data_IF_179255340783
#
_entry.id   IF_179255340783
#
_cell.length_a   1.000
_cell.length_b   1.000
_cell.length_c   1.000
_cell.angle_alpha   90.00
_cell.angle_beta   90.00
_cell.angle_gamma   90.00
#
_symmetry.space_group_name_H-M   'P 1'
#
loop_
_entity.id
_entity.type
_entity.pdbx_description
1 polymer ?
#
# COMPACT_ATOMS: atom_id res chain seq x y z
N UNK A 1 -12.32 -0.87 0.70
CA UNK A 1 -10.83 -1.12 -0.30
C UNK A 1 -9.58 -0.96 0.62
N UNK A 2 -8.30 -1.28 0.36
CA UNK A 2 -7.32 -2.09 1.06
C UNK A 2 -6.59 -0.13 1.74
N UNK A 3 -6.72 0.90 0.87
CA UNK A 3 -6.39 2.47 1.53
C UNK A 3 -7.40 2.53 2.88
N UNK A 4 -8.43 1.98 2.87
CA UNK A 4 -9.22 2.68 4.01
C UNK A 4 -8.78 1.81 4.88
N UNK A 5 -8.66 0.31 4.99
CA UNK A 5 -8.16 -0.53 5.97
C UNK A 5 -6.54 0.06 6.57
N UNK A 6 -6.04 0.40 5.54
CA UNK A 6 -4.72 0.92 5.86
C UNK A 6 -4.89 2.04 6.92
N UNK A 7 -5.45 3.00 6.17
CA UNK A 7 -5.66 3.85 7.30
C UNK A 7 -6.16 3.71 8.89
N UNK A 8 -6.84 3.12 8.79
CA UNK A 8 -7.16 1.96 10.34
C UNK A 8 -6.49 1.49 10.68
N UNK A 9 -6.03 0.72 10.31
CA UNK A 9 -4.57 -0.05 11.14
C UNK A 9 -3.67 0.45 11.71
N UNK A 10 -3.43 1.95 11.17
CA UNK A 10 -2.23 2.47 10.86
C UNK A 10 -2.38 3.67 11.93
N UNK A 11 -3.82 3.54 12.42
CA UNK A 11 -4.55 4.79 13.09
C UNK A 11 -4.22 6.12 12.84
N UNK A 12 -4.83 6.17 11.66
CA UNK A 12 -5.22 7.02 10.72
C UNK A 12 -6.04 8.67 11.35
N UNK A 13 -5.44 9.34 11.57
CA UNK A 13 -6.59 10.30 12.73
C UNK A 13 -7.95 10.49 12.05
N UNK A 14 -7.97 10.78 10.61
CA UNK A 14 -9.66 10.79 9.89
C UNK A 14 -10.23 9.67 9.11
N UNK A 15 -8.79 8.21 9.74
CA UNK A 15 -9.47 7.20 9.44
C UNK A 15 -10.81 6.42 10.07
N UNK A 16 -11.45 5.48 9.76
CA UNK A 16 -12.52 4.53 10.50
C UNK A 16 -11.55 4.34 11.60
N UNK A 17 -12.56 4.57 13.11
CA UNK A 17 -12.46 3.77 14.27
C UNK A 17 -12.37 2.10 14.48
N UNK A 18 -13.07 2.01 13.86
CA UNK A 18 -13.56 0.15 13.69
C UNK A 18 -13.47 0.31 12.52
N UNK A 19 -13.30 -1.43 12.59
CA UNK A 19 -12.94 -2.03 11.17
C UNK A 19 -14.09 -3.46 11.56
N UNK A 20 -14.99 -3.69 10.41
CA UNK A 20 -15.69 -4.71 10.73
C UNK A 20 -15.14 -5.94 10.11
N UNK A 21 -14.91 -6.60 11.13
CA UNK A 21 -14.05 -8.13 10.51
C UNK A 21 -14.88 -9.34 11.20
N UNK A 22 -15.89 -9.52 10.34
CA UNK A 22 -17.22 -10.37 10.96
C UNK A 22 -17.26 -11.27 9.50
N UNK A 23 -16.13 -10.86 8.93
CA UNK A 23 -15.86 -12.23 7.63
C UNK A 23 -15.12 -13.52 7.97
N UNK A 24 -15.74 -15.06 7.65
CA UNK A 24 -14.65 -16.09 7.97
C UNK A 24 -13.96 -16.20 6.61
N UNK A 25 -14.42 -15.61 5.23
CA UNK A 25 -13.47 -16.13 4.46
C UNK A 25 -13.49 -14.48 3.59
N UNK A 26 -11.77 -14.55 3.33
CA UNK A 26 -11.78 -12.58 2.69
C UNK A 26 -11.23 -12.87 1.18
N UNK A 27 -11.29 -11.98 0.48
CA UNK A 27 -10.70 -11.74 -1.12
C UNK A 27 -10.02 -10.74 -0.67
N UNK A 28 -8.28 -10.45 -1.06
CA UNK A 28 -7.49 -9.42 -1.27
C UNK A 28 -7.39 -9.65 -2.67
N UNK A 29 -7.61 -8.72 -3.25
CA UNK A 29 -7.07 -8.08 -4.58
C UNK A 29 -6.26 -7.76 -4.77
N UNK A 30 -5.01 -8.28 -5.43
CA UNK A 30 -3.51 -7.22 -5.78
C UNK A 30 -2.50 -8.32 -5.69
N UNK A 31 -1.11 -8.16 -6.26
CA UNK A 31 -0.18 -8.55 -6.42
C UNK A 31 1.50 -7.23 -6.09
N UNK A 32 0.66 -6.87 -5.12
CA UNK A 32 2.06 -5.54 -4.46
C UNK A 32 1.93 -5.76 -3.20
N UNK A 33 2.58 -4.94 -2.39
CA UNK A 33 3.08 -4.67 -0.99
C UNK A 33 1.77 -4.55 -0.08
N UNK A 34 0.98 -3.82 -0.74
CA UNK A 34 -0.26 -3.28 0.15
C UNK A 34 -0.83 -4.30 -0.26
N UNK A 35 -1.33 -5.01 -0.88
CA UNK A 35 -1.71 -6.39 -0.82
C UNK A 35 -1.44 -7.65 -0.23
N UNK A 36 -0.61 -7.36 0.06
CA UNK A 36 0.28 -8.60 1.19
C UNK A 36 0.16 -8.01 2.54
N UNK A 37 0.54 -6.83 2.98
CA UNK A 37 0.35 -5.98 3.85
C UNK A 37 -1.25 -6.22 4.70
N UNK A 38 -2.38 -5.98 3.50
CA UNK A 38 -3.56 -6.57 4.18
C UNK A 38 -4.26 -7.93 4.38
N UNK A 39 -3.47 -8.16 3.45
CA UNK A 39 -3.68 -9.89 3.86
C UNK A 39 -2.67 -10.60 5.10
N UNK A 40 -1.75 -10.14 5.66
CA UNK A 40 -1.05 -10.23 6.99
C UNK A 40 -1.86 -9.68 8.36
N UNK A 41 -1.89 -8.19 7.74
CA UNK A 41 -2.70 -7.51 8.57
C UNK A 41 -4.32 -8.33 9.25
N UNK A 42 -4.72 -9.05 8.19
CA UNK A 42 -6.25 -9.77 8.65
C UNK A 42 -5.63 -11.04 9.30
N UNK A 43 -4.61 -12.01 8.68
CA UNK A 43 -4.13 -13.20 9.49
C UNK A 43 -3.65 -13.58 10.31
N UNK A 44 -2.66 -12.26 10.99
CA UNK A 44 -2.01 -11.77 11.72
C UNK A 44 -3.04 -12.48 13.37
N UNK A 45 -1.78 -12.82 14.15
CA UNK A 45 -2.22 -12.68 15.81
C UNK A 45 -2.46 -11.54 16.37
N UNK A 46 -3.02 -11.00 16.96
CA UNK A 46 -3.50 -9.50 18.10
C UNK A 46 -2.31 -9.52 19.14
N UNK A 47 -1.95 -10.29 19.88
CA UNK A 47 -1.10 -10.56 20.83
C UNK A 47 0.04 -10.04 20.10
N UNK A 48 0.76 -11.20 18.95
CA UNK A 48 1.88 -10.16 18.68
C UNK A 48 2.09 -9.48 17.93
N UNK A 49 1.05 -8.56 17.14
CA UNK A 49 1.03 -6.96 16.73
C UNK A 49 1.32 -6.45 17.90
N UNK A 50 0.91 -6.39 19.09
CA UNK A 50 0.52 -5.77 19.79
C UNK A 50 1.91 -5.62 20.39
N UNK A 51 2.59 -6.57 20.81
CA UNK A 51 4.35 -7.11 21.21
C UNK A 51 5.16 -6.54 20.46
N UNK A 52 5.21 -6.21 19.06
CA UNK A 52 5.78 -6.00 18.36
C UNK A 52 5.60 -4.33 17.43
N UNK A 53 4.37 -3.96 17.85
CA UNK A 53 4.20 -2.87 16.75
C UNK A 53 3.99 -1.67 17.63
N UNK A 54 3.69 -0.32 17.03
CA UNK A 54 3.10 0.82 17.44
C UNK A 54 1.32 0.61 17.22
N UNK A 55 0.57 -0.24 17.07
CA UNK A 55 -0.70 -0.22 17.00
C UNK A 55 -1.73 0.38 17.92
N UNK A 56 -2.74 1.26 17.82
CA UNK A 56 -3.59 1.79 18.57
C UNK A 56 -4.43 0.56 19.26
N UNK A 57 -5.25 0.84 20.25
CA UNK A 57 -5.83 -0.20 21.24
C UNK A 57 -7.05 -0.42 20.55
N UNK A 58 -7.41 0.59 19.82
CA UNK A 58 -9.06 0.55 18.56
C UNK A 58 -8.77 -0.74 17.70
N UNK A 59 -7.30 -0.91 17.13
CA UNK A 59 -7.03 -1.69 16.20
C UNK A 59 -6.75 -3.50 16.73
N UNK A 60 -5.96 -3.34 18.05
CA UNK A 60 -5.87 -4.46 19.01
C UNK A 60 -6.76 -5.03 19.06
N UNK A 61 -8.01 -4.37 19.18
CA UNK A 61 -9.19 -4.90 19.78
C UNK A 61 -9.95 -5.23 18.58
N UNK A 62 -10.21 -4.49 17.40
CA UNK A 62 -10.37 -4.98 16.28
C UNK A 62 -9.97 -6.02 15.77
N UNK A 63 -8.34 -6.27 15.10
CA UNK A 63 -7.87 -7.70 15.35
C UNK A 63 -7.85 -9.09 15.86
N UNK A 64 -7.99 -8.39 16.99
CA UNK A 64 -8.58 -9.62 18.25
C UNK A 64 -9.71 -10.16 18.23
N UNK A 65 -11.02 -9.85 18.05
CA UNK A 65 -12.40 -9.93 17.35
C UNK A 65 -12.65 -10.56 15.92
N UNK A 66 -11.09 -10.29 15.33
CA UNK A 66 -11.17 -10.79 13.54
C UNK A 66 -11.93 -12.21 13.44
N UNK A 67 -12.64 -12.08 12.84
CA UNK A 67 -13.29 -14.04 12.19
C UNK A 67 -12.68 -14.77 11.72
N UNK A 68 -11.87 -13.77 10.41
CA UNK A 68 -11.45 -14.48 9.03
C UNK A 68 -10.42 -15.45 9.54
N UNK A 69 -10.77 -16.76 8.75
CA UNK A 69 -10.49 -18.07 8.99
C UNK A 69 -9.46 -18.68 7.63
N UNK A 70 -10.00 -17.88 6.86
CA UNK A 70 -9.59 -18.07 5.21
C UNK A 70 -9.64 -16.62 4.41
N UNK A 71 -8.56 -16.90 3.82
CA UNK A 71 -8.14 -15.55 2.92
C UNK A 71 -7.86 -15.84 1.22
N UNK A 72 -8.34 -15.35 0.47
CA UNK A 72 -7.83 -15.38 -1.00
C UNK A 72 -7.20 -14.96 -0.99
N UNK A 73 -5.76 -14.43 -1.77
CA UNK A 73 -5.11 -13.51 -2.64
C UNK A 73 -5.26 -13.47 -4.33
N UNK A 74 -5.95 -12.68 -4.81
CA UNK A 74 -6.25 -12.82 -6.35
C UNK A 74 -5.15 -11.81 -7.05
N UNK A 75 -4.69 -12.50 -7.97
CA UNK A 75 -3.10 -11.89 -8.22
C UNK A 75 -3.79 -12.00 -10.06
N UNK A 76 -3.99 -11.42 -10.73
CA UNK A 76 -4.40 -11.55 -12.21
C UNK A 76 -3.29 -11.30 -13.74
N UNK A 77 -2.40 -11.79 -12.77
CA UNK A 77 -1.20 -12.39 -14.00
C UNK A 77 -0.29 -12.98 -13.52
N UNK A 78 0.60 -14.01 -14.03
CA UNK A 78 1.49 -15.11 -13.69
C UNK A 78 2.58 -14.91 -12.57
N UNK A 79 3.55 -15.66 -12.65
CA UNK A 79 4.41 -15.61 -11.00
C UNK A 79 5.44 -14.82 -11.50
N UNK A 80 5.86 -14.74 -12.52
CA UNK A 80 6.53 -13.94 -13.50
C UNK A 80 6.62 -12.24 -13.24
N UNK A 81 5.44 -12.04 -12.74
CA UNK A 81 4.88 -10.76 -13.27
C UNK A 81 4.40 -9.72 -11.85
N UNK A 82 4.69 -10.58 -10.65
CA UNK A 82 4.55 -10.52 -9.24
C UNK A 82 5.14 -9.13 -9.42
N UNK A 83 4.55 -8.22 -8.15
CA UNK A 83 4.85 -6.54 -7.96
C UNK A 83 5.34 -6.95 -6.78
N UNK A 84 4.82 -7.19 -5.71
CA UNK A 84 5.20 -7.49 -3.99
C UNK A 84 6.89 -7.87 -4.35
N UNK A 85 7.71 -7.26 -3.30
CA UNK A 85 9.02 -7.30 -3.06
C UNK A 85 9.32 -8.63 -1.73
N UNK A 86 10.17 -9.06 -2.16
CA UNK A 86 11.10 -10.85 -1.45
C UNK A 86 10.75 -10.89 -0.13
N UNK A 87 11.10 -9.36 0.55
CA UNK A 87 10.68 -9.32 1.60
C UNK A 87 8.99 -9.61 2.18
N UNK A 88 8.51 -8.52 1.42
CA UNK A 88 6.52 -8.74 2.21
C UNK A 88 6.84 -10.73 1.79
N UNK A 89 7.32 -11.11 1.14
CA UNK A 89 7.26 -12.73 0.66
C UNK A 89 7.27 -13.54 1.81
N UNK A 90 8.71 -12.67 2.12
CA UNK A 90 9.37 -13.54 3.51
C UNK A 90 8.37 -13.32 4.92
N UNK A 91 7.50 -12.28 5.07
CA UNK A 91 7.22 -12.07 6.16
C UNK A 91 5.83 -12.70 6.16
N UNK A 92 5.07 -13.05 4.60
CA UNK A 92 3.89 -13.60 4.94
C UNK A 92 3.93 -15.28 4.83
N UNK A 93 5.22 -15.83 4.65
CA UNK A 93 5.58 -16.98 4.71
C UNK A 93 5.25 -17.59 6.51
N UNK A 94 5.97 -17.07 6.95
CA UNK A 94 6.13 -17.33 8.66
C UNK A 94 5.44 -16.66 9.59
N UNK A 95 3.90 -17.16 9.57
CA UNK A 95 2.96 -16.15 9.55
C UNK A 95 2.50 -17.68 10.77
N UNK A 96 2.57 -17.21 11.89
CA UNK A 96 2.23 -18.50 12.77
C UNK A 96 0.54 -18.51 13.06
N UNK A 97 0.36 -20.13 13.01
CA UNK A 97 -1.06 -20.42 12.99
C UNK A 97 -1.86 -20.59 12.02
N UNK A 98 -0.85 -20.52 10.45
CA UNK A 98 -1.58 -19.84 9.12
C UNK A 98 -0.86 -20.83 8.44
N UNK A 99 -1.97 -21.91 7.37
CA UNK A 99 -1.50 -22.69 6.48
C UNK A 99 -1.24 -21.61 5.32
N UNK A 100 -0.31 -21.63 4.32
CA UNK A 100 -0.25 -21.18 2.95
C UNK A 100 -0.93 -22.50 1.93
N UNK A 101 -1.34 -21.69 0.99
CA UNK A 101 -1.84 -22.86 0.18
C UNK A 101 -1.46 -22.03 -1.28
N UNK A 102 -1.05 -22.78 -2.40
CA UNK A 102 -0.55 -22.23 -3.55
C UNK A 102 -1.03 -23.77 -4.57
N UNK A 103 -0.98 -22.96 -5.59
CA UNK A 103 -2.03 -23.89 -7.03
C UNK A 103 -0.56 -24.11 -7.65
N UNK A 104 -0.38 -25.28 -7.59
CA UNK A 104 0.87 -26.12 -8.14
C UNK A 104 0.96 -26.01 -9.62
N UNK A 105 -0.24 -25.83 -10.54
CA UNK A 105 -0.41 -25.50 -11.60
C UNK A 105 0.04 -24.16 -12.27
N UNK A 106 -0.09 -22.93 -11.30
CA UNK A 106 0.31 -21.69 -11.21
C UNK A 106 2.33 -21.67 -11.95
N UNK A 107 2.60 -22.38 -11.23
CA UNK A 107 4.14 -22.65 -11.39
C UNK A 107 4.67 -23.77 -12.47
N UNK A 108 3.67 -23.65 -13.61
CA UNK A 108 4.00 -24.34 -14.91
C UNK A 108 4.23 -23.46 -15.92
N UNK A 109 5.70 -22.98 -15.68
CA UNK A 109 6.31 -21.69 -16.06
C UNK A 109 6.88 -22.34 -17.52
N UNK A 110 6.27 -21.59 -18.66
CA UNK A 110 7.25 -22.15 -20.58
C UNK A 110 8.55 -21.72 -20.41
N UNK A 111 9.50 -22.45 -21.25
CA UNK A 111 10.93 -21.70 -21.10
C UNK A 111 11.11 -20.18 -21.60
N UNK A 112 10.32 -19.86 -22.53
CA UNK A 112 10.23 -18.20 -22.90
C UNK A 112 9.92 -17.32 -21.78
N UNK A 113 9.27 -17.82 -20.68
CA UNK A 113 9.10 -17.11 -19.70
C UNK A 113 10.08 -17.42 -18.36
N UNK A 114 10.69 -18.61 -18.15
CA UNK A 114 11.65 -18.77 -17.23
C UNK A 114 13.03 -17.78 -18.30
N UNK A 115 13.50 -17.72 -19.71
CA UNK A 115 13.75 -17.67 -20.25
C UNK A 115 14.73 -15.73 -20.10
N UNK A 116 12.66 -14.84 -20.26
CA UNK A 116 12.63 -13.30 -20.11
C UNK A 116 12.62 -13.01 -18.79
N UNK A 117 12.19 -13.98 -17.39
CA UNK A 117 12.26 -13.62 -16.27
C UNK A 117 14.02 -13.94 -15.74
N UNK A 118 14.45 -14.44 -16.52
CA UNK A 118 15.86 -14.31 -15.67
C UNK A 118 17.02 -13.19 -16.78
N UNK A 119 16.33 -12.26 -17.25
CA UNK A 119 16.79 -11.42 -17.93
C UNK A 119 16.99 -9.95 -16.73
N UNK A 120 16.05 -10.08 -15.90
CA UNK A 120 16.20 -9.37 -14.97
C UNK A 120 16.43 -9.77 -13.47
N UNK A 121 17.24 -9.28 -13.24
CA UNK A 121 18.14 -10.02 -11.55
C UNK A 121 16.67 -10.09 -10.52
N UNK A 122 16.42 -9.00 -10.15
CA UNK A 122 15.11 -8.60 -9.24
C UNK A 122 13.86 -9.62 -9.90
N UNK A 123 13.56 -9.57 -10.60
CA UNK A 123 12.65 -10.85 -11.34
C UNK A 123 12.70 -12.34 -11.11
N UNK A 124 13.97 -12.55 -11.87
CA UNK A 124 14.61 -14.24 -11.23
C UNK A 124 14.71 -14.44 -9.80
N UNK A 125 15.02 -13.33 -9.28
CA UNK A 125 15.08 -13.40 -7.68
C UNK A 125 13.88 -13.70 -7.08
N UNK A 126 12.21 -13.21 -7.49
CA UNK A 126 11.55 -12.87 -7.09
C UNK A 126 10.79 -14.26 -7.51
N UNK A 127 11.17 -14.57 -8.43
CA UNK A 127 10.67 -16.43 -9.48
C UNK A 127 10.99 -17.26 -8.18
N UNK A 128 12.63 -17.73 -8.55
CA UNK A 128 13.18 -18.43 -7.29
C UNK A 128 12.48 -18.70 -6.15
N UNK A 129 12.15 -17.47 -5.36
CA UNK A 129 11.72 -17.45 -3.67
C UNK A 129 10.10 -17.59 -4.01
N UNK A 130 9.50 -17.22 -4.90
CA UNK A 130 8.06 -18.02 -5.34
C UNK A 130 8.09 -19.62 -5.56
N UNK A 131 9.03 -20.08 -5.55
CA UNK A 131 9.24 -21.61 -5.77
C UNK A 131 9.72 -22.17 -4.68
N UNK A 132 10.70 -21.57 -4.18
CA UNK A 132 10.92 -22.23 -2.47
C UNK A 132 9.61 -22.42 -1.72
N UNK A 133 8.55 -21.19 -1.88
CA UNK A 133 7.41 -20.73 -0.82
C UNK A 133 6.19 -21.95 -1.48
N UNK A 134 6.29 -22.39 -2.72
CA UNK A 134 5.18 -23.37 -3.21
C UNK A 134 5.77 -24.72 -2.96
N UNK A 135 6.96 -24.93 -2.54
CA UNK A 135 7.87 -26.19 -1.83
C UNK A 135 7.21 -26.07 -0.18
N UNK A 136 7.21 -25.23 0.09
CA UNK A 136 6.77 -24.59 1.41
C UNK A 136 5.59 -24.91 1.56
N UNK A 137 4.77 -24.71 0.75
CA UNK A 137 3.30 -24.44 1.28
C UNK A 137 2.69 -25.97 0.92
N UNK A 138 3.58 -26.99 0.09
CA UNK A 138 2.90 -28.80 0.06
C UNK A 138 3.47 -29.01 0.97
N UNK A 139 4.97 -28.95 1.48
CA UNK A 139 5.22 -29.11 2.68
C UNK A 139 4.60 -29.33 4.14
N UNK A 140 3.60 -28.17 3.88
CA UNK A 140 3.10 -27.71 5.27
C UNK A 140 1.27 -28.08 5.22
N UNK A 141 1.40 -28.58 3.78
CA UNK A 141 0.07 -29.49 3.65
C UNK A 141 -0.14 -30.85 4.11
N UNK A 142 1.27 -31.63 3.34
CA UNK A 142 1.42 -32.87 3.51
C UNK A 142 1.80 -33.38 4.97
N UNK A 143 2.19 -32.24 5.36
CA UNK A 143 2.94 -32.75 7.33
C UNK A 143 0.96 -32.19 7.98
N UNK A 144 -0.56 -32.18 7.04
CA UNK A 144 -1.80 -32.58 7.66
C UNK A 144 -2.08 -30.76 8.38
N UNK A 145 -1.84 -30.03 7.39
CA UNK A 145 -2.44 -28.75 7.78
C UNK A 145 -1.56 -27.75 8.71
N UNK A 146 -0.54 -27.85 8.68
CA UNK A 146 0.47 -26.84 9.53
C UNK A 146 0.96 -25.77 9.06
N UNK A 147 1.42 -24.65 9.90
CA UNK A 147 2.34 -23.37 9.79
C UNK A 147 3.59 -23.67 9.64
N UNK A 148 4.21 -22.87 8.86
CA UNK A 148 5.63 -22.73 9.08
C UNK A 148 6.33 -23.64 9.63
N UNK A 149 6.52 -23.62 11.34
CA UNK A 149 6.62 -24.20 12.19
C UNK A 149 6.28 -25.45 12.11
N UNK A 150 5.38 -25.97 11.53
CA UNK A 150 4.94 -27.41 12.07
C UNK A 150 3.95 -28.01 12.91
N UNK A 151 3.30 -26.44 13.35
CA UNK A 151 2.13 -26.24 14.61
C UNK A 151 0.73 -26.59 13.65
N UNK A 152 0.08 -26.74 14.37
CA UNK A 152 -1.30 -26.65 13.93
C UNK A 152 -1.87 -25.71 13.39
N UNK A 153 -2.32 -25.47 12.07
CA UNK A 153 -2.71 -24.13 11.29
C UNK A 153 -4.39 -24.06 11.57
N UNK A 154 -4.91 -23.05 12.33
CA UNK A 154 -5.93 -22.70 12.03
C UNK A 154 -6.76 -21.53 11.66
N UNK A 155 -5.72 -21.30 10.29
CA UNK A 155 -6.26 -20.39 9.36
C UNK A 155 -5.65 -21.13 8.15
N UNK A 156 -6.25 -20.39 7.04
CA UNK A 156 -5.40 -20.93 5.41
C UNK A 156 -5.63 -19.86 4.74
N UNK A 157 -4.56 -19.78 3.81
CA UNK A 157 -4.06 -18.40 3.02
C UNK A 157 -3.82 -19.03 1.72
N UNK A 158 -5.01 -18.88 0.14
CA UNK A 158 -4.44 -19.18 -0.43
C UNK A 158 -4.07 -17.91 -1.37
N UNK A 159 -2.94 -18.28 -2.17
CA UNK A 159 -2.82 -17.44 -3.27
C UNK A 159 -2.96 -18.05 -4.74
N UNK A 160 -3.63 -16.86 -5.19
CA UNK A 160 -4.31 -17.52 -6.93
C UNK A 160 -3.28 -16.42 -7.77
N UNK A 161 -2.28 -17.27 -8.72
CA UNK A 161 -2.02 -16.14 -10.02
C UNK A 161 -2.85 -16.47 -10.91
N UNK A 162 -2.28 -16.00 -12.37
CA UNK A 162 -2.94 -15.66 -13.33
C UNK A 162 -4.95 -15.44 -13.00
N UNK A 163 -5.20 -14.90 -11.67
CA UNK A 163 -6.83 -14.82 -11.18
C UNK A 163 -7.05 -13.55 -11.29
N UNK A 164 -8.38 -13.04 -12.36
CA UNK A 164 -8.61 -11.49 -12.36
C UNK A 164 -10.26 -11.73 -11.84
N UNK A 165 -10.37 -10.90 -10.79
CA UNK A 165 -11.65 -10.66 -10.15
C UNK A 165 -12.36 -9.87 -11.37
N UNK A 166 -13.43 -10.85 -11.66
CA UNK A 166 -14.42 -9.61 -12.65
C UNK A 166 -15.76 -9.44 -12.09
N UNK A 167 -16.52 -9.66 -10.71
CA UNK A 167 -17.12 -9.47 -10.02
C UNK A 167 -17.53 -9.96 -8.43
N UNK A 168 -17.83 -8.67 -7.84
CA UNK A 168 -18.26 -9.21 -6.37
C UNK A 168 -19.94 -9.51 -6.56
N UNK A 169 -19.91 -10.50 -5.71
CA UNK A 169 -21.32 -11.04 -6.30
C UNK A 169 -22.12 -10.74 -4.43
N UNK A 170 -23.30 -10.00 -4.46
CA UNK A 170 -24.00 -10.18 -3.46
C UNK A 170 -25.06 -10.31 -3.41
N UNK A 171 -26.03 -10.45 -2.23
CA UNK A 171 -27.33 -11.00 -1.71
C UNK A 171 -27.42 -9.68 -0.61
N UNK A 172 -29.00 -9.42 -0.27
CA UNK A 172 -29.34 -8.40 0.49
C UNK A 172 -28.55 -7.38 0.90
N UNK A 173 -27.60 -6.73 0.11
CA UNK A 173 -26.23 -5.58 0.06
C UNK A 173 -25.40 -6.07 0.57
N UNK A 174 -25.05 -7.25 1.08
CA UNK A 174 -23.88 -8.26 1.32
C UNK A 174 -23.07 -8.64 0.40
N UNK A 175 -21.53 -8.91 0.52
CA UNK A 175 -21.06 -9.58 -0.19
C UNK A 175 -21.00 -11.05 0.40
N UNK A 176 -21.22 -11.78 -0.85
CA UNK A 176 -21.99 -13.33 -0.56
C UNK A 176 -20.81 -14.23 -1.13
N UNK A 177 -19.79 -13.55 -2.20
CA UNK A 177 -18.52 -13.94 -2.89
C UNK A 177 -18.31 -12.95 -3.99
N UNK A 178 -17.05 -13.98 -4.43
CA UNK A 178 -16.42 -12.97 -5.46
C UNK A 178 -16.14 -14.23 -7.34
N UNK A 179 -16.60 -13.11 -8.09
CA UNK A 179 -16.31 -14.41 -9.41
C UNK A 179 -14.96 -13.78 -9.89
N UNK A 180 -14.11 -15.01 -10.19
CA UNK A 180 -13.18 -14.48 -10.94
C UNK A 180 -13.03 -15.17 -12.12
N UNK A 181 -12.02 -14.81 -13.08
CA UNK A 181 -11.56 -15.52 -14.62
C UNK A 181 -10.37 -15.35 -14.58
N UNK A 182 -10.21 -16.74 -14.74
CA UNK A 182 -8.81 -17.22 -15.22
C UNK A 182 -8.25 -16.35 -16.24
N UNK A 183 -6.84 -16.04 -16.25
CA UNK A 183 -5.94 -15.55 -17.33
C UNK A 183 -4.61 -16.02 -17.81
N UNK A 184 -4.08 -15.95 -18.74
CA UNK A 184 -2.74 -16.53 -19.29
C UNK A 184 -2.19 -15.29 -19.30
N UNK A 185 -0.63 -15.02 -18.85
CA UNK A 185 -0.06 -14.76 -19.10
C UNK A 185 1.56 -14.86 -20.10
N UNK A 186 1.45 -14.25 -20.79
CA UNK A 186 2.77 -14.58 -21.84
C UNK A 186 3.88 -14.30 -21.01
N UNK A 187 5.61 -14.76 -21.84
CA UNK A 187 6.92 -14.36 -21.40
C UNK A 187 6.88 -12.73 -21.08
N UNK A 188 6.36 -12.02 -22.28
CA UNK A 188 6.47 -10.77 -22.33
C UNK A 188 5.32 -9.49 -21.46
N UNK A 189 4.92 -10.40 -20.58
CA UNK A 189 3.79 -9.96 -19.24
C UNK A 189 2.75 -9.87 -20.02
N UNK A 190 2.52 -9.74 -21.07
CA UNK A 190 0.96 -9.27 -21.86
C UNK A 190 -0.31 -10.84 -21.09
N UNK A 191 -1.24 -10.27 -20.81
CA UNK A 191 -1.97 -10.61 -19.84
C UNK A 191 -3.72 -11.21 -20.78
N UNK A 192 -3.63 -12.25 -20.99
CA UNK A 192 -5.41 -12.18 -22.16
C UNK A 192 -6.23 -13.10 -21.05
N UNK A 193 -7.44 -12.83 -21.13
CA UNK A 193 -8.76 -13.55 -20.17
C UNK A 193 -9.44 -15.24 -20.85
N UNK A 194 -9.31 -15.96 -20.37
CA UNK A 194 -9.25 -17.26 -20.92
C UNK A 194 -11.23 -17.46 -21.29
N UNK A 195 -11.83 -16.74 -20.34
CA UNK A 195 -13.36 -16.94 -20.81
C UNK A 195 -14.06 -18.48 -19.76
N UNK A 196 -12.92 -18.65 -18.49
CA UNK A 196 -12.96 -19.83 -17.86
C UNK A 196 -13.72 -19.08 -16.20
N UNK A 197 -14.48 -19.01 -15.38
CA UNK A 197 -14.82 -18.38 -14.61
C UNK A 197 -14.90 -19.32 -12.97
N UNK A 198 -14.69 -18.71 -12.18
CA UNK A 198 -14.77 -19.40 -10.52
C UNK A 198 -15.49 -18.60 -9.68
N UNK A 199 -16.34 -18.99 -8.87
CA UNK A 199 -16.75 -18.58 -7.82
C UNK A 199 -16.18 -19.02 -6.40
N UNK A 200 -15.89 -17.61 -5.36
CA UNK A 200 -15.32 -18.08 -4.64
C UNK A 200 -16.29 -17.31 -3.48
N UNK A 201 -16.57 -18.80 -2.58
CA UNK A 201 -17.21 -17.86 -1.55
C UNK A 201 -17.11 -17.04 -0.50
N UNK A 202 -17.13 -15.20 -0.22
CA UNK A 202 -16.21 -14.49 0.83
C UNK A 202 -17.20 -13.55 1.41
N UNK A 203 -17.52 -12.90 2.43
CA UNK A 203 -17.92 -12.02 3.04
C UNK A 203 -17.26 -10.94 2.54
N UNK A 204 -16.34 -10.58 2.84
CA UNK A 204 -15.69 -9.55 2.58
C UNK A 204 -14.32 -9.16 1.43
N UNK A 205 -14.35 -8.10 0.93
CA UNK A 205 -12.61 -7.84 -0.62
C UNK A 205 -12.67 -6.58 -0.48
N UNK A 206 -11.31 -7.08 -0.26
CA UNK A 206 -10.33 -5.46 -0.26
C UNK A 206 -9.50 -5.47 -1.18
N UNK A 207 -9.89 -4.56 -2.14
CA UNK A 207 -9.13 -4.34 -3.65
C UNK A 207 -8.00 -3.44 -3.22
N UNK A 208 -6.45 -3.91 -3.37
CA UNK A 208 -5.47 -3.26 -3.70
C UNK A 208 -4.69 -3.25 -4.46
N UNK A 209 -5.27 -2.29 -5.44
CA UNK A 209 -4.78 -2.27 -7.23
C UNK A 209 -4.66 -0.67 -7.61
N UNK A 210 -3.68 -0.11 -6.20
CA UNK A 210 -3.38 1.06 -6.95
C UNK A 210 -3.88 2.14 -5.67
N UNK A 211 -3.29 3.29 -5.52
CA UNK A 211 -3.94 5.05 -4.37
C UNK A 211 -4.37 5.86 -6.23
N UNK A 212 -4.81 6.63 -5.54
CA UNK A 212 -4.70 8.12 -6.39
C UNK A 212 -4.38 8.99 -5.82
N UNK A 213 -3.68 9.86 -5.78
CA UNK A 213 -2.84 10.66 -5.35
C UNK A 213 -3.90 12.01 -5.46
N UNK A 214 -4.27 12.53 -4.34
CA UNK A 214 -5.34 13.86 -4.13
C UNK A 214 -5.06 14.70 -4.63
N UNK A 215 -6.26 15.64 -5.42
CA UNK A 215 -6.33 16.88 -6.64
C UNK A 215 -6.10 17.74 -5.50
N UNK A 216 -5.73 18.90 -5.48
CA UNK A 216 -4.91 20.25 -5.34
C UNK A 216 -6.09 20.98 -6.34
N UNK A 217 -7.09 22.20 -4.96
CA UNK A 217 -7.44 23.38 -5.98
C UNK A 217 -6.45 24.23 -6.74
N UNK A 218 -6.79 24.53 -8.21
CA UNK A 218 -6.04 25.14 -8.91
C UNK A 218 -5.02 24.58 -9.51
N UNK A 219 -4.53 23.08 -9.53
CA UNK A 219 -3.74 22.48 -9.84
C UNK A 219 -3.81 21.09 -10.64
N UNK A 220 -3.59 21.39 -11.93
CA UNK A 220 -3.66 20.38 -13.19
C UNK A 220 -3.49 19.34 -12.79
N UNK A 221 -4.35 18.18 -13.47
CA UNK A 221 -4.45 16.70 -12.96
C UNK A 221 -4.09 16.19 -14.33
N UNK A 222 -3.45 15.19 -14.24
CA UNK A 222 -3.54 14.05 -15.07
C UNK A 222 -4.81 12.72 -15.11
N UNK A 223 -5.73 12.19 -15.34
CA UNK A 223 -6.43 11.74 -14.67
C UNK A 223 -6.43 10.31 -15.27
N UNK A 224 -5.83 9.78 -16.61
CA UNK A 224 -5.09 9.01 -17.21
C UNK A 224 -4.10 8.23 -16.61
N UNK A 225 -3.30 9.06 -15.76
CA UNK A 225 -1.45 8.38 -15.32
C UNK A 225 -2.20 8.55 -13.76
N UNK A 226 -3.25 9.46 -13.24
CA UNK A 226 -3.51 9.61 -11.59
C UNK A 226 -2.22 10.19 -11.33
N UNK A 227 -1.86 11.49 -11.36
CA UNK A 227 -0.77 12.41 -10.96
C UNK A 227 -1.00 13.97 -11.27
N UNK A 228 -0.20 14.37 -10.65
CA UNK A 228 -0.14 16.19 -10.84
C UNK A 228 0.15 16.14 -12.39
N UNK A 229 -0.39 16.85 -13.41
CA UNK A 229 0.04 17.25 -14.14
C UNK A 229 1.06 17.56 -14.57
N UNK A 230 2.48 17.41 -15.22
CA UNK A 230 3.99 17.90 -14.94
C UNK A 230 4.25 17.59 -16.61
N UNK A 231 5.46 18.24 -17.22
CA UNK A 231 5.93 18.56 -18.36
C UNK A 231 7.09 16.98 -18.26
N UNK A 232 6.77 16.53 -19.41
CA UNK A 232 7.88 15.58 -19.56
C UNK A 232 8.37 14.74 -19.17
N UNK A 233 7.56 14.76 -17.80
CA UNK A 233 7.64 13.58 -16.51
C UNK A 233 8.88 14.27 -15.25
N UNK A 234 9.33 15.27 -15.55
CA UNK A 234 10.48 16.13 -15.03
C UNK A 234 9.97 16.95 -13.61
N UNK A 235 8.46 16.97 -12.91
CA UNK A 235 7.59 17.82 -12.08
C UNK A 235 7.24 19.01 -12.13
N UNK A 236 7.55 19.73 -13.15
CA UNK A 236 7.40 21.37 -13.32
C UNK A 236 5.43 20.56 -13.66
N UNK A 237 4.77 21.64 -12.63
CA UNK A 237 3.84 21.66 -13.26
C UNK A 237 3.20 22.35 -14.00
N UNK A 238 2.11 21.16 -15.21
CA UNK A 238 1.58 22.31 -16.00
C UNK A 238 0.34 22.77 -15.95
N UNK A 239 -0.06 24.11 -17.45
CA UNK A 239 -0.96 25.25 -16.53
C UNK A 239 -2.44 24.59 -16.81
N UNK A 240 -2.27 23.39 -17.50
CA UNK A 240 -3.40 22.86 -17.80
C UNK A 240 -2.93 21.10 -18.22
N UNK A 241 -4.59 19.78 -18.01
CA UNK A 241 -4.05 18.56 -17.62
C UNK A 241 -3.77 18.25 -18.73
N UNK A 242 -3.93 18.55 -20.12
CA UNK A 242 -3.29 18.07 -21.32
C UNK A 242 -1.79 17.84 -21.21
N UNK A 243 -0.71 17.43 -22.39
CA UNK A 243 0.03 17.25 -22.22
C UNK A 243 1.09 18.64 -23.06
N UNK A 244 1.00 19.83 -22.21
CA UNK A 244 1.59 21.07 -22.99
C UNK A 244 2.94 20.90 -22.20
N UNK A 245 3.90 22.37 -22.94
CA UNK A 245 5.28 22.33 -22.52
C UNK A 245 4.49 24.00 -21.23
N UNK A 246 4.09 24.50 -21.49
CA UNK A 246 3.31 25.43 -20.64
C UNK A 246 3.54 24.98 -19.49
N UNK A 247 4.20 25.29 -18.68
CA UNK A 247 4.29 25.23 -17.27
C UNK A 247 3.69 26.44 -16.21
N UNK A 248 3.53 25.66 -15.32
CA UNK A 248 3.00 26.77 -14.20
C UNK A 248 4.71 27.61 -13.26
N UNK A 249 4.76 28.48 -13.37
CA UNK A 249 5.97 28.95 -13.05
C UNK A 249 6.29 28.71 -11.85
N UNK A 250 7.47 28.16 -10.82
CA UNK A 250 8.37 27.64 -9.79
C UNK A 250 7.11 26.65 -8.95
N UNK A 251 5.90 26.09 -9.79
CA UNK A 251 5.39 24.83 -9.02
C UNK A 251 5.19 23.64 -9.26
N UNK A 252 5.87 22.79 -8.53
CA UNK A 252 6.89 21.22 -8.45
C UNK A 252 5.79 20.33 -7.87
N UNK A 253 6.15 19.03 -8.54
CA UNK A 253 5.50 17.85 -7.93
C UNK A 253 7.15 16.94 -7.71
N UNK A 254 6.94 16.10 -6.75
CA UNK A 254 7.79 15.62 -6.41
C UNK A 254 6.97 14.13 -5.94
N UNK A 255 7.91 12.24 -5.54
CA UNK A 255 7.26 11.53 -5.47
C UNK A 255 5.80 10.63 -6.11
N UNK A 256 5.02 10.50 -5.33
CA UNK A 256 3.55 10.11 -6.09
C UNK A 256 2.56 11.08 -6.47
N UNK A 257 2.86 12.27 -6.18
CA UNK A 257 2.11 13.68 -6.62
C UNK A 257 2.78 13.64 -8.19
N UNK A 258 3.76 13.52 -8.42
CA UNK A 258 4.59 13.59 -9.93
C UNK A 258 4.24 12.01 -10.77
N UNK A 259 4.44 10.70 -10.17
CA UNK A 259 5.19 9.66 -10.50
C UNK A 259 4.06 8.66 -10.62
N UNK A 260 2.73 8.89 -10.06
CA UNK A 260 1.65 7.64 -9.49
C UNK A 260 2.34 7.03 -8.07
N UNK A 261 1.55 6.51 -7.91
CA UNK A 261 1.80 5.76 -6.63
C UNK A 261 2.36 4.56 -6.70
N UNK A 262 3.39 4.21 -7.55
CA UNK A 262 4.33 3.21 -7.91
C UNK A 262 5.83 3.54 -7.26
N UNK A 263 6.31 2.60 -6.59
CA UNK A 263 7.71 2.43 -6.31
C UNK A 263 8.10 2.59 -5.04
N UNK A 264 9.53 1.86 -4.08
CA UNK A 264 9.61 2.30 -2.98
C UNK A 264 9.70 3.69 -2.02
N UNK A 265 10.19 3.96 -1.34
CA UNK A 265 10.51 4.75 -0.33
C UNK A 265 12.05 6.06 -0.84
N UNK A 266 12.95 4.55 -1.52
CA UNK A 266 13.88 4.83 -2.01
C UNK A 266 13.78 5.40 -3.30
N UNK A 267 13.63 5.10 -4.47
CA UNK A 267 12.48 5.77 -4.85
C UNK A 267 12.34 6.91 -5.36
N UNK A 268 11.63 7.38 -4.45
CA UNK A 268 11.16 8.51 -4.24
C UNK A 268 11.89 9.43 -3.72
N UNK A 269 13.02 8.96 -2.70
CA UNK A 269 14.19 10.25 -2.68
C UNK A 269 14.75 10.65 -3.62
N UNK A 270 15.00 9.44 -4.70
CA UNK A 270 16.08 10.30 -6.05
C UNK A 270 15.14 11.14 -7.04
N UNK A 271 14.45 10.34 -6.90
CA UNK A 271 13.28 11.55 -7.71
C UNK A 271 13.38 13.09 -6.62
N UNK A 272 13.12 13.05 -5.41
CA UNK A 272 13.07 14.41 -4.98
C UNK A 272 14.22 15.11 -5.52
N UNK A 273 15.40 14.51 -4.94
CA UNK A 273 17.29 15.08 -5.73
C UNK A 273 16.47 15.49 -7.02
N UNK A 274 16.19 15.21 -8.42
CA UNK A 274 15.93 15.88 -9.38
C UNK A 274 14.99 16.47 -9.74
N UNK A 275 14.16 16.98 -8.76
CA UNK A 275 13.15 17.77 -8.72
C UNK A 275 13.52 19.03 -8.43
N UNK A 276 14.78 18.72 -6.98
CA UNK A 276 15.40 19.66 -6.55
C UNK A 276 16.10 20.40 -7.40
N UNK A 277 16.98 19.37 -8.28
CA UNK A 277 17.96 19.93 -9.90
C UNK A 277 17.60 20.80 -10.45
N UNK A 278 15.59 20.23 -10.74
CA UNK A 278 14.59 21.64 -11.92
C UNK A 278 15.06 22.91 -11.22
N UNK A 279 14.08 22.66 -9.93
CA UNK A 279 13.95 23.95 -8.97
C UNK A 279 15.40 24.49 -9.09
N UNK A 280 16.76 24.22 -8.70
CA UNK A 280 17.93 25.51 -8.80
C UNK A 280 18.02 25.29 -10.05
N UNK A 281 17.97 25.05 -10.97
CA UNK A 281 17.88 25.29 -12.63
C UNK A 281 17.26 26.24 -13.21
N UNK A 282 15.96 26.19 -12.82
CA UNK A 282 15.11 27.37 -12.97
C UNK A 282 15.03 28.59 -12.04
N UNK A 283 15.70 28.25 -11.21
CA UNK A 283 15.76 29.55 -10.51
C UNK A 283 17.53 29.88 -11.24
N UNK A 284 18.41 29.62 -11.02
CA UNK A 284 19.38 30.47 -12.14
C UNK A 284 19.05 30.96 -12.95
N UNK A 285 18.29 30.80 -13.97
CA UNK A 285 17.75 31.23 -14.91
C UNK A 285 17.08 32.55 -14.66
N UNK A 286 16.37 32.52 -13.67
CA UNK A 286 15.76 33.64 -12.76
C UNK A 286 16.41 35.07 -13.34
N UNK A 287 15.58 36.39 -13.84
CA UNK A 287 16.05 37.67 -13.40
C UNK A 287 16.45 37.52 -11.65
N UNK A 288 17.65 38.99 -11.64
CA UNK A 288 17.54 39.19 -10.42
C UNK A 288 18.45 37.97 -9.34
N UNK A 289 18.92 36.84 -9.49
CA UNK A 289 19.45 35.67 -9.35
C UNK A 289 18.18 35.39 -8.34
N UNK A 290 16.87 35.25 -8.41
CA UNK A 290 16.41 33.78 -7.71
C UNK A 290 15.46 34.86 -6.53
N UNK A 291 15.34 36.05 -6.85
CA UNK A 291 14.50 37.34 -5.74
C UNK A 291 13.67 37.25 -6.31
N UNK A 292 12.17 36.85 -6.98
CA UNK A 292 11.03 36.78 -7.30
C UNK A 292 9.70 36.89 -6.83
N UNK A 293 10.31 36.68 -5.40
CA UNK A 293 8.77 37.23 -4.06
C UNK A 293 8.41 38.50 -4.32
N UNK A 294 7.20 38.84 -4.77
CA UNK A 294 6.61 39.91 -4.45
C UNK A 294 6.71 40.68 -2.64
N UNK A 295 6.36 39.65 -1.98
CA UNK A 295 6.47 39.54 -0.88
C UNK A 295 7.03 38.59 -0.01
N UNK A 296 8.27 39.46 0.78
CA UNK A 296 9.41 38.59 0.78
C UNK A 296 9.83 38.79 2.58
N UNK A 297 8.53 38.61 3.46
CA UNK A 297 8.71 39.30 4.96
C UNK A 297 8.45 37.40 5.12
N UNK A 298 9.48 36.58 5.87
CA UNK A 298 9.11 35.68 6.68
C UNK A 298 7.93 35.30 7.54
N UNK A 299 7.60 36.04 8.15
CA UNK A 299 6.35 35.69 8.73
C UNK A 299 4.62 36.03 7.93
N UNK A 300 4.70 36.63 6.41
CA UNK A 300 3.57 37.05 5.70
C UNK A 300 3.03 35.40 5.66
N UNK A 301 3.44 34.40 6.00
CA UNK A 301 2.19 32.76 5.77
C UNK A 301 1.92 33.03 7.26
N UNK A 302 2.57 33.02 8.20
CA UNK A 302 2.00 32.74 9.79
C UNK A 302 1.28 33.68 9.80
N UNK A 303 1.05 35.02 9.59
CA UNK A 303 -0.26 36.37 9.66
C UNK A 303 -0.98 35.91 8.89
N UNK A 304 -0.80 35.16 7.81
CA UNK A 304 -2.41 34.76 6.63
C UNK A 304 -2.80 34.28 7.39
N UNK A 305 -2.57 32.77 7.69
CA UNK A 305 -2.66 31.50 8.69
C UNK A 305 -3.45 32.01 9.85
N UNK A 306 -2.63 32.56 10.84
CA UNK A 306 -3.64 33.49 11.87
C UNK A 306 -4.83 34.54 11.36
N UNK A 307 -4.75 35.14 10.38
CA UNK A 307 -6.11 35.77 10.35
C UNK A 307 -7.18 34.71 9.26
N UNK A 308 -6.74 33.70 8.83
CA UNK A 308 -7.75 32.42 8.82
C UNK A 308 -8.21 31.77 10.25
N UNK A 309 -7.70 31.74 11.29
CA UNK A 309 -8.12 31.32 12.03
C UNK A 309 -7.29 29.54 12.56
N UNK A 310 -6.28 29.37 11.46
CA UNK A 310 -5.38 28.37 11.24
C UNK A 310 -4.39 28.00 12.36
N UNK A 311 -3.87 27.07 12.78
CA UNK A 311 -2.95 27.04 14.08
C UNK A 311 -2.41 26.07 13.42
N UNK A 312 -1.26 25.70 13.29
CA UNK A 312 -0.23 24.99 12.12
C UNK A 312 0.34 24.48 13.65
N UNK A 313 0.76 22.95 13.33
CA UNK A 313 1.63 22.12 14.03
C UNK A 313 2.98 22.05 13.74
N UNK A 314 3.88 22.52 14.57
CA UNK A 314 5.16 22.53 13.39
C UNK A 314 5.94 21.47 14.18
N UNK A 315 7.37 21.42 14.03
CA UNK A 315 8.09 20.32 14.79
C UNK A 315 8.24 20.18 16.23
N UNK A 316 8.14 21.22 16.71
CA UNK A 316 7.63 21.19 18.39
C UNK A 316 7.09 21.07 18.75
N UNK A 317 5.43 21.05 18.43
CA UNK A 317 4.34 20.74 18.56
C UNK A 317 4.23 18.88 18.03
N UNK A 318 4.71 18.90 17.17
CA UNK A 318 5.15 16.73 16.99
C UNK A 318 5.57 16.17 17.89
N UNK A 319 6.70 16.78 18.09
CA UNK A 319 8.17 16.36 19.11
C UNK A 319 7.38 15.78 20.29
N UNK A 320 6.24 16.67 20.64
CA UNK A 320 5.16 16.67 22.14
C UNK A 320 4.18 15.32 21.85
N UNK A 321 4.24 15.32 20.66
CA UNK A 321 3.15 14.20 20.53
C UNK A 321 3.99 13.22 20.33
N UNK A 322 4.94 12.73 19.53
CA UNK A 322 5.83 11.73 19.56
C UNK A 322 6.15 11.36 21.46
N UNK A 323 6.79 12.32 21.89
CA UNK A 323 7.36 12.45 23.48
C UNK A 323 6.14 11.20 24.09
N UNK A 324 4.60 11.99 23.66
CA UNK A 324 4.08 11.13 24.58
C UNK A 324 3.35 9.72 23.82
N UNK A 325 3.16 9.70 22.66
CA UNK A 325 3.18 8.45 22.25
C UNK A 325 4.17 7.16 23.01
N UNK A 326 5.38 7.64 23.17
CA UNK A 326 6.85 6.87 23.32
C UNK A 326 6.38 6.69 25.12
N UNK A 327 5.94 7.61 25.85
CA UNK A 327 5.83 7.55 27.30
C UNK A 327 4.43 7.04 27.49
N UNK A 328 3.67 6.12 26.52
CA UNK A 328 2.02 5.71 26.68
C UNK A 328 3.02 4.30 26.69
N UNK A 329 3.72 4.16 25.47
CA UNK A 329 4.00 2.96 24.54
C UNK A 329 5.11 2.50 25.74
N UNK A 330 6.29 2.93 26.65
CA UNK A 330 6.78 2.62 27.56
C UNK A 330 6.52 1.76 28.70
N UNK A 331 4.74 2.52 29.24
CA UNK A 331 4.04 1.67 30.33
C UNK A 331 3.31 0.04 29.53
N UNK A 332 3.51 -0.11 28.96
CA UNK A 332 3.23 -1.27 28.02
C UNK A 332 4.29 -2.03 27.40
N UNK A 333 5.65 -1.96 27.57
CA UNK A 333 7.08 -2.47 26.99
C UNK A 333 7.24 -2.42 25.61
N UNK A 334 6.40 -0.97 24.89
CA UNK A 334 6.23 -1.01 23.98
C UNK A 334 7.14 0.37 23.47
N UNK A 335 7.67 0.46 21.91
CA UNK A 335 8.75 1.64 21.96
C UNK A 335 7.43 3.25 21.50
N UNK A 336 6.10 2.62 20.77
CA UNK A 336 5.28 3.78 20.90
C UNK A 336 3.96 3.05 21.18
N UNK A 337 3.22 4.17 21.36
CA UNK A 337 1.55 3.38 21.06
C UNK A 337 0.89 4.54 20.68
N UNK A 338 0.57 4.74 19.11
CA UNK A 338 -0.40 5.84 18.21
C UNK A 338 -1.22 6.29 19.37
N UNK A 339 -1.69 8.27 19.22
CA UNK A 339 -2.29 8.71 19.31
C UNK A 339 -3.30 8.95 17.90
N UNK A 340 -4.60 8.72 17.99
CA UNK A 340 -5.55 8.49 17.00
C UNK A 340 -6.40 9.32 17.23
N UNK A 341 -6.53 10.12 18.45
CA UNK A 341 -7.95 11.43 18.22
C UNK A 341 -7.51 12.82 17.80
N UNK A 342 -8.02 13.38 16.76
CA UNK A 342 -7.36 14.60 15.97
C UNK A 342 -7.45 15.43 17.08
N UNK A 343 -8.28 15.13 18.04
CA UNK A 343 -8.44 16.91 19.16
C UNK A 343 -7.82 16.13 20.08
N UNK A 344 -7.16 14.97 20.91
CA UNK A 344 -6.12 14.96 21.95
C UNK A 344 -5.02 15.15 20.88
N UNK A 345 -4.34 14.92 19.67
CA UNK A 345 -3.40 15.36 18.83
C UNK A 345 -3.24 16.72 19.07
N UNK A 346 -3.91 17.48 18.33
CA UNK A 346 -4.07 18.89 18.43
C UNK A 346 -3.66 19.48 19.90
N UNK A 347 -4.69 18.98 20.73
CA UNK A 347 -4.03 19.70 22.61
C UNK A 347 -2.88 19.29 22.76
N UNK A 348 -2.08 17.78 22.59
CA UNK A 348 -1.00 17.64 22.43
C UNK A 348 -0.10 18.59 22.29
N UNK A 349 -0.01 18.55 20.88
CA UNK A 349 0.97 19.75 19.96
C UNK A 349 1.12 20.87 20.58
N UNK A 350 -0.40 21.62 21.12
CA UNK A 350 -0.37 22.98 21.50
C UNK A 350 -0.12 23.38 23.21
N UNK A 351 -0.22 22.44 24.16
CA UNK A 351 0.22 21.97 25.14
C UNK A 351 1.57 22.45 25.64
#
# INVERSE_FOLDING_TARGET
>A
GAAKFVEWYDGYPTGAREWPLEAEEVAVIGGGNVAMDVARELMRNADDLKERTDIPDNVYEGIKSNKARVLHLFIRRGVAQAKFSVQELREMEKLPGVQLIINEDDFDLDEDTIEEAGKDKLTRQMVEELFTIREMAEDMEDDGDVDYEGNPADRKYYVHFNSAPVEVLGEDGKVVGIRVEKTETSADGKMSRTGEFEEYPVQAVYHAIGYKPATAPGIAYDERHAHLANANGDGRITTAAEATDEVRERLYATGWAKRGPVGLIGSTKSDALLIVTNMLEDLSKAAEGGRVAADRDPESIDRLLESRGVKPIDFAGWKKIDAFERAEGAKEGREHKKVIDPEQMRALAHA
#
